data_IF_200020232049
#
_entry.id   IF_200020232049
#
_cell.length_a   1.000
_cell.length_b   1.000
_cell.length_c   1.000
_cell.angle_alpha   90.00
_cell.angle_beta   90.00
_cell.angle_gamma   90.00
#
_symmetry.space_group_name_H-M   'P 1'
#
loop_
_entity.id
_entity.type
_entity.pdbx_description
1 polymer ?
#
# COMPACT_ATOMS: atom_id res chain seq x y z
N UNK A 1 14.55 19.49 14.81
CA UNK A 1 15.13 19.67 13.76
C UNK A 1 14.89 18.64 12.84
N UNK A 2 14.67 18.82 11.72
CA UNK A 2 14.58 17.98 10.39
C UNK A 2 15.60 16.76 10.43
N UNK A 3 15.32 15.79 10.29
CA UNK A 3 16.67 14.69 9.70
C UNK A 3 16.78 14.94 8.19
N UNK A 4 17.69 15.51 7.95
CA UNK A 4 18.07 15.42 6.15
C UNK A 4 18.61 14.24 5.75
N UNK A 5 18.73 14.00 4.04
CA UNK A 5 19.12 12.99 4.19
C UNK A 5 20.41 12.55 4.60
N UNK A 6 21.56 13.67 4.56
CA UNK A 6 22.82 13.59 5.25
C UNK A 6 22.56 12.82 7.02
N UNK A 7 21.69 12.90 7.53
CA UNK A 7 21.70 12.50 9.03
C UNK A 7 20.87 10.66 8.80
N UNK A 8 19.75 10.62 7.97
CA UNK A 8 19.65 9.64 7.22
C UNK A 8 21.07 8.35 7.17
N UNK A 9 21.87 8.90 6.62
CA UNK A 9 23.32 8.28 6.33
C UNK A 9 24.22 8.33 7.64
N UNK A 10 24.05 8.86 8.37
CA UNK A 10 25.01 8.49 9.81
C UNK A 10 23.80 7.83 10.79
N UNK A 11 22.60 7.39 10.71
CA UNK A 11 22.23 6.43 11.35
C UNK A 11 22.65 5.28 11.36
N UNK A 12 23.15 4.77 12.11
CA UNK A 12 23.37 2.89 11.85
C UNK A 12 22.14 2.01 11.04
N UNK A 13 20.81 2.47 10.89
CA UNK A 13 20.08 1.46 10.77
C UNK A 13 19.41 1.68 9.69
N UNK A 14 19.91 3.26 9.21
CA UNK A 14 19.90 4.25 7.62
C UNK A 14 20.55 2.98 6.51
N UNK A 15 20.11 2.66 5.63
CA UNK A 15 20.36 2.19 4.39
C UNK A 15 21.16 3.45 3.62
N UNK A 16 22.57 3.26 3.32
CA UNK A 16 23.18 4.35 2.29
C UNK A 16 22.85 4.81 1.04
N UNK A 17 22.07 5.47 0.62
CA UNK A 17 21.93 6.11 -0.58
C UNK A 17 23.46 6.24 -1.66
N UNK A 18 24.65 6.29 -0.59
CA UNK A 18 25.64 6.78 -1.75
C UNK A 18 26.18 5.59 -2.48
N UNK A 19 25.88 5.39 -3.53
CA UNK A 19 26.55 4.43 -4.94
C UNK A 19 26.18 4.42 -5.62
N UNK A 20 26.97 3.41 -6.79
CA UNK A 20 26.27 3.04 -8.01
C UNK A 20 24.71 2.30 -7.82
N UNK A 21 23.64 1.94 -8.81
CA UNK A 21 22.51 1.22 -8.60
C UNK A 21 23.27 -0.02 -8.20
N UNK A 22 22.43 -1.33 -7.38
CA UNK A 22 22.98 -1.99 -7.42
C UNK A 22 22.95 -3.23 -8.78
N UNK A 23 23.66 -4.12 -8.73
CA UNK A 23 24.62 -5.16 -9.87
C UNK A 23 22.97 -5.41 -10.90
N UNK A 24 22.11 -6.41 -10.08
CA UNK A 24 20.94 -6.64 -10.76
C UNK A 24 20.10 -5.16 -11.36
N UNK A 25 20.04 -4.09 -11.24
CA UNK A 25 19.31 -2.67 -11.45
C UNK A 25 20.18 -2.37 -12.50
N UNK A 26 21.67 -2.24 -12.83
CA UNK A 26 22.60 -2.06 -13.65
C UNK A 26 22.43 -2.88 -15.05
N UNK A 27 21.85 -4.52 -14.61
CA UNK A 27 21.81 -5.40 -15.92
C UNK A 27 19.95 -4.94 -15.95
N UNK A 28 19.66 -4.88 -15.46
CA UNK A 28 17.80 -4.60 -15.70
C UNK A 28 17.53 -3.78 -17.73
N UNK A 29 16.92 -4.42 -18.08
CA UNK A 29 16.15 -4.01 -19.40
C UNK A 29 15.67 -2.74 -19.08
N UNK A 30 16.07 -1.43 -19.89
CA UNK A 30 15.51 -0.01 -19.05
C UNK A 30 13.77 0.13 -20.35
N UNK A 31 12.86 0.34 -19.85
CA UNK A 31 12.23 1.10 -20.95
C UNK A 31 11.38 2.28 -20.10
N UNK A 32 10.84 2.86 -21.25
CA UNK A 32 10.05 4.24 -20.63
C UNK A 32 8.85 3.77 -22.42
N UNK A 33 7.80 4.95 -21.80
CA UNK A 33 6.70 4.74 -22.26
C UNK A 33 6.35 6.03 -22.53
N UNK A 34 5.95 6.38 -24.09
CA UNK A 34 5.58 7.84 -24.72
C UNK A 34 4.36 8.32 -24.44
N UNK A 35 3.85 8.35 -23.07
CA UNK A 35 2.48 8.95 -22.93
C UNK A 35 2.61 9.50 -22.02
N UNK A 36 1.90 10.65 -21.69
CA UNK A 36 1.78 11.32 -20.95
C UNK A 36 1.86 10.88 -18.96
N UNK A 37 0.98 9.81 -19.06
CA UNK A 37 0.82 8.95 -17.53
C UNK A 37 2.16 8.96 -17.36
N UNK A 38 2.96 8.55 -18.04
CA UNK A 38 4.25 7.45 -17.63
C UNK A 38 5.43 8.65 -17.98
N UNK A 39 5.50 9.92 -18.58
CA UNK A 39 6.29 10.92 -18.74
C UNK A 39 7.51 11.04 -17.33
N UNK A 40 8.35 10.89 -17.58
CA UNK A 40 9.47 11.21 -16.48
C UNK A 40 9.58 9.78 -15.98
N UNK A 41 9.19 8.55 -16.34
CA UNK A 41 9.51 7.67 -15.52
C UNK A 41 10.31 6.48 -16.06
N UNK A 42 11.11 5.92 -15.39
CA UNK A 42 11.47 4.75 -16.50
C UNK A 42 11.35 3.37 -15.34
N UNK A 43 11.29 2.24 -16.27
CA UNK A 43 10.70 0.73 -15.65
C UNK A 43 12.00 0.13 -16.37
N UNK A 44 12.90 -0.42 -14.14
CA UNK A 44 13.93 -1.88 -15.17
C UNK A 44 13.37 -2.49 -14.69
N UNK A 45 13.11 -3.85 -15.58
CA UNK A 45 12.92 -4.88 -16.09
C UNK A 45 13.68 -5.72 -15.55
N UNK A 46 13.36 -6.35 -14.60
CA UNK A 46 14.34 -7.49 -13.83
C UNK A 46 13.97 -8.79 -13.69
N UNK A 47 14.70 -9.88 -14.13
CA UNK A 47 14.39 -10.91 -13.46
C UNK A 47 14.73 -10.93 -12.36
N UNK A 48 13.28 -11.36 -11.30
CA UNK A 48 13.25 -12.06 -9.91
C UNK A 48 13.75 -13.42 -9.59
N UNK A 49 14.71 -13.81 -8.80
CA UNK A 49 14.91 -15.27 -8.16
C UNK A 49 13.80 -15.65 -7.14
N UNK A 50 12.98 -14.51 -6.54
CA UNK A 50 12.18 -15.12 -5.95
C UNK A 50 10.68 -14.32 -5.79
N UNK A 51 9.45 -14.84 -5.79
CA UNK A 51 8.35 -14.19 -5.52
C UNK A 51 7.76 -13.81 -4.51
N UNK A 52 7.65 -15.02 -3.48
CA UNK A 52 7.30 -14.51 -2.40
C UNK A 52 8.13 -14.28 -0.92
N UNK A 53 7.40 -13.11 -0.15
CA UNK A 53 8.60 -12.80 1.00
C UNK A 53 8.22 -13.02 2.79
N UNK A 54 8.80 -13.51 3.65
CA UNK A 54 8.34 -13.69 4.73
C UNK A 54 8.26 -12.61 5.00
N UNK A 55 6.82 -12.80 6.13
CA UNK A 55 7.20 -11.10 6.95
C UNK A 55 6.79 -11.49 8.15
N UNK A 56 7.46 -10.45 9.25
CA UNK A 56 7.42 -10.80 10.41
C UNK A 56 6.76 -9.42 10.84
N UNK A 57 6.21 -9.45 12.30
CA UNK A 57 5.72 -8.85 12.55
C UNK A 57 3.97 -7.92 12.83
N UNK A 58 3.78 -8.61 11.33
CA UNK A 58 2.24 -8.04 11.07
C UNK A 58 1.17 -9.33 10.68
N UNK A 59 0.00 -9.00 11.18
CA UNK A 59 -0.95 -9.76 10.90
C UNK A 59 -0.99 -11.17 9.94
N UNK A 60 0.09 -11.37 8.74
CA UNK A 60 0.36 -12.14 7.28
C UNK A 60 1.30 -12.36 7.51
N UNK A 61 1.63 -13.58 7.18
CA UNK A 61 3.27 -14.46 7.47
C UNK A 61 4.16 -14.04 5.71
N UNK A 62 3.33 -13.95 4.18
CA UNK A 62 3.43 -13.53 3.56
C UNK A 62 3.27 -12.66 3.02
N UNK A 63 4.43 -12.44 1.93
CA UNK A 63 3.64 -11.27 1.23
C UNK A 63 4.10 -11.13 -0.62
N UNK A 64 3.64 -10.42 -1.63
CA UNK A 64 3.97 -10.64 -2.82
C UNK A 64 4.04 -9.15 -3.51
N UNK A 65 5.13 -8.92 -3.80
CA UNK A 65 5.28 -7.44 -4.64
C UNK A 65 5.79 -7.62 -5.91
N UNK A 66 4.93 -7.01 -6.60
CA UNK A 66 5.41 -7.49 -8.18
C UNK A 66 6.65 -6.47 -9.07
N UNK A 67 6.35 -5.24 -8.17
CA UNK A 67 7.13 -3.64 -8.10
C UNK A 67 7.96 -3.39 -7.29
N UNK A 68 8.64 -2.37 -7.09
CA UNK A 68 9.40 -1.67 -6.27
C UNK A 68 9.07 -0.76 -7.04
N UNK A 69 8.88 0.88 -6.17
CA UNK A 69 8.65 2.12 -6.67
C UNK A 69 7.37 2.23 -6.73
N UNK A 70 6.38 3.05 -6.93
CA UNK A 70 4.77 3.44 -7.68
C UNK A 70 4.57 4.87 -7.50
N UNK A 71 3.71 4.96 -9.11
CA UNK A 71 3.77 5.86 -9.87
C UNK A 71 2.37 6.31 -9.13
N UNK A 72 2.17 6.26 -7.72
CA UNK A 72 1.01 6.83 -7.13
C UNK A 72 1.85 8.00 -6.92
N UNK A 73 3.22 8.30 -6.36
CA UNK A 73 3.61 9.21 -5.58
C UNK A 73 2.96 9.91 -4.57
N UNK A 74 2.69 8.98 -3.82
CA UNK A 74 1.76 9.74 -2.25
C UNK A 74 3.00 10.41 -1.35
N UNK A 75 2.50 11.46 -0.95
CA UNK A 75 3.60 12.04 -0.29
C UNK A 75 4.34 11.70 1.52
N UNK A 76 3.30 11.03 1.65
CA UNK A 76 3.42 10.04 2.86
C UNK A 76 3.69 8.30 2.98
N UNK A 77 4.34 7.96 1.58
CA UNK A 77 4.18 6.62 1.28
C UNK A 77 5.02 6.01 1.96
N UNK A 78 4.92 5.06 3.00
CA UNK A 78 5.92 4.59 3.93
C UNK A 78 6.45 3.23 3.38
N UNK A 79 6.64 2.98 1.61
CA UNK A 79 7.23 2.42 1.25
C UNK A 79 8.80 3.02 0.65
N UNK A 80 8.59 4.30 0.57
CA UNK A 80 9.51 4.54 -0.23
C UNK A 80 11.12 4.43 0.25
N UNK A 81 11.03 4.51 1.59
CA UNK A 81 12.89 3.70 2.47
C UNK A 81 13.34 2.58 1.45
N UNK A 82 12.48 1.54 0.45
CA UNK A 82 12.60 0.48 0.57
C UNK A 82 13.38 0.47 -0.77
N UNK A 83 13.05 1.95 -1.38
CA UNK A 83 14.62 2.31 -2.91
C UNK A 83 15.68 1.74 -2.39
N UNK A 84 15.74 2.87 -1.18
CA UNK A 84 17.82 2.58 -0.48
C UNK A 84 18.05 1.40 -0.59
N UNK A 85 17.36 -0.08 -0.88
CA UNK A 85 18.11 -1.18 -0.64
C UNK A 85 18.25 -0.99 -2.21
N UNK A 86 18.39 -0.52 -3.15
CA UNK A 86 18.81 -0.28 -4.53
C UNK A 86 19.51 0.87 -4.95
N UNK A 87 20.18 1.50 -4.09
CA UNK A 87 20.85 2.36 -4.31
C UNK A 87 20.28 3.63 -5.06
N UNK A 88 18.67 3.48 -4.84
CA UNK A 88 18.15 5.24 -5.27
C UNK A 88 17.81 5.66 -4.24
N UNK A 89 17.03 6.85 -4.87
CA UNK A 89 16.90 7.99 -3.71
C UNK A 89 15.33 7.54 -3.09
N UNK A 90 15.39 7.78 -2.38
CA UNK A 90 13.53 7.25 -1.84
C UNK A 90 12.77 8.69 -1.80
N UNK A 91 13.32 9.59 -2.31
CA UNK A 91 12.46 10.63 -2.85
C UNK A 91 12.22 10.78 -4.11
N UNK A 92 13.03 11.30 -5.29
CA UNK A 92 12.51 11.19 -6.52
C UNK A 92 12.25 9.91 -7.12
N UNK A 93 13.10 8.92 -6.84
CA UNK A 93 13.31 7.89 -7.28
C UNK A 93 12.11 6.86 -7.52
N UNK A 94 11.73 6.68 -6.28
CA UNK A 94 10.68 5.82 -5.50
C UNK A 94 9.44 5.90 -6.69
N UNK A 95 8.90 7.16 -7.21
CA UNK A 95 7.93 7.06 -8.16
C UNK A 95 8.35 7.30 -9.57
N UNK A 96 9.80 7.80 -10.01
CA UNK A 96 10.38 7.94 -11.37
C UNK A 96 10.86 6.90 -11.89
N UNK A 97 11.85 5.86 -10.77
CA UNK A 97 12.64 4.45 -11.34
C UNK A 97 11.77 3.55 -10.79
N UNK A 98 10.80 2.67 -11.00
CA UNK A 98 10.09 2.13 -11.11
C UNK A 98 10.76 0.69 -11.44
N UNK A 99 11.24 -0.74 -10.23
CA UNK A 99 11.51 -1.93 -11.41
C UNK A 99 10.12 -2.99 -11.07
N UNK A 100 10.85 -3.36 -12.32
CA UNK A 100 9.65 -4.19 -13.04
C UNK A 100 10.02 -6.10 -13.05
N UNK A 101 9.45 -7.06 -12.13
CA UNK A 101 9.46 -8.12 -11.97
C UNK A 101 9.34 -9.13 -13.02
N UNK A 102 9.26 -9.08 -14.42
CA UNK A 102 8.60 -9.52 -15.44
C UNK A 102 8.46 -10.77 -15.05
N UNK A 103 9.66 -11.96 -14.90
CA UNK A 103 8.56 -13.55 -14.74
C UNK A 103 8.25 -13.61 -13.38
N UNK A 104 7.86 -12.86 -12.84
CA UNK A 104 7.37 -12.93 -11.30
C UNK A 104 6.50 -13.96 -11.20
N UNK A 105 5.52 -13.88 -12.10
CA UNK A 105 4.29 -15.01 -12.37
C UNK A 105 5.05 -16.70 -12.68
N UNK A 106 6.13 -16.53 -13.28
CA UNK A 106 6.67 -17.84 -13.34
C UNK A 106 7.17 -18.42 -12.23
N UNK A 107 8.26 -17.25 -11.89
CA UNK A 107 8.95 -18.08 -10.15
C UNK A 107 7.68 -18.36 -9.38
N UNK A 108 6.56 -17.59 -9.04
CA UNK A 108 6.07 -17.42 -8.32
C UNK A 108 5.04 -19.12 -7.70
N UNK A 109 4.57 -19.67 -9.54
CA UNK A 109 4.48 -20.57 -10.09
C UNK A 109 4.66 -21.95 -9.22
N UNK A 110 6.57 -21.12 -9.35
CA UNK A 110 7.40 -22.71 -8.91
C UNK A 110 7.77 -22.65 -7.17
N UNK A 111 7.34 -22.19 -6.94
CA UNK A 111 7.77 -21.27 -5.45
C UNK A 111 6.39 -22.14 -4.63
N UNK A 112 5.26 -21.20 -5.15
CA UNK A 112 3.86 -22.74 -5.31
C UNK A 112 3.96 -23.91 -4.88
N UNK A 113 4.58 -24.68 -5.98
CA UNK A 113 4.60 -26.39 -6.27
C UNK A 113 5.39 -26.81 -5.07
N UNK A 114 6.29 -25.97 -4.59
CA UNK A 114 7.49 -26.90 -3.57
C UNK A 114 6.32 -27.62 -2.44
N UNK A 115 7.10 -28.71 -2.08
CA UNK A 115 6.81 -29.75 -1.14
C UNK A 115 6.45 -28.72 0.06
N UNK A 116 7.31 -28.20 0.65
CA UNK A 116 7.85 -27.29 1.88
C UNK A 116 6.49 -25.53 1.37
N UNK A 117 5.75 -25.79 0.59
CA UNK A 117 4.55 -24.90 0.77
C UNK A 117 3.73 -25.12 1.87
N UNK A 118 2.66 -24.40 2.02
CA UNK A 118 1.88 -24.89 2.88
C UNK A 118 0.72 -24.68 2.59
N UNK A 119 0.49 -23.47 1.87
CA UNK A 119 -1.01 -22.78 1.37
C UNK A 119 -1.24 -21.68 2.26
N UNK A 120 -0.34 -20.98 2.72
CA UNK A 120 -0.36 -19.78 3.84
C UNK A 120 -0.55 -18.68 2.75
N UNK A 121 -1.55 -17.79 3.60
CA UNK A 121 -2.20 -16.80 3.20
C UNK A 121 -1.14 -15.48 2.85
N UNK A 122 -1.39 -15.26 1.54
CA UNK A 122 -0.33 -14.12 0.85
C UNK A 122 -1.17 -12.87 0.50
N UNK A 123 -0.35 -11.63 1.05
CA UNK A 123 -0.89 -10.26 1.33
C UNK A 123 0.05 -9.92 -0.05
N UNK A 124 -1.15 -9.12 -0.76
CA UNK A 124 -0.81 -8.38 -2.01
C UNK A 124 -0.40 -7.00 -1.78
N UNK A 125 0.23 -6.28 -2.42
CA UNK A 125 0.37 -4.21 -2.01
C UNK A 125 1.16 -3.75 -0.92
N UNK A 126 1.97 -4.15 -0.50
CA UNK A 126 2.45 -3.96 1.24
C UNK A 126 3.63 -3.01 1.15
N UNK A 127 4.46 -3.10 -0.13
CA UNK A 127 5.47 -2.48 -0.30
C UNK A 127 5.59 -1.62 -1.79
N UNK A 128 4.45 -1.51 -2.36
CA UNK A 128 3.87 -1.00 -3.84
C UNK A 128 2.55 -1.26 -4.01
N UNK A 129 1.93 -0.44 -5.03
CA UNK A 129 0.48 -0.62 -5.36
C UNK A 129 0.59 -2.26 -6.59
N UNK A 130 0.09 -3.11 -6.83
CA UNK A 130 -0.09 -3.82 -7.56
C UNK A 130 -1.22 -3.95 -8.36
N UNK A 131 -1.76 -2.92 -8.19
CA UNK A 131 -2.55 -1.87 -9.60
C UNK A 131 -2.31 -0.30 -9.77
N UNK A 132 -0.70 -0.24 -9.52
CA UNK A 132 -0.60 1.63 -10.22
C UNK A 132 -0.53 1.11 -11.42
N UNK A 133 -0.47 2.36 -12.01
CA UNK A 133 -0.62 2.73 -13.61
C UNK A 133 0.06 1.49 -14.43
N UNK A 134 1.27 1.32 -13.84
CA UNK A 134 2.16 0.30 -14.94
C UNK A 134 1.73 -1.18 -15.02
N UNK A 135 0.76 -1.32 -14.43
CA UNK A 135 -0.14 -2.90 -14.46
C UNK A 135 -1.48 -2.62 -15.36
N UNK A 136 -1.35 -1.85 -16.23
CA UNK A 136 -1.92 -1.79 -17.26
C UNK A 136 -1.09 -1.92 -18.58
N UNK A 137 -0.20 -1.82 -18.37
CA UNK A 137 1.25 -2.49 -19.48
C UNK A 137 1.56 -3.77 -19.34
N UNK A 138 1.74 -3.80 -18.28
CA UNK A 138 3.07 -5.26 -17.87
C UNK A 138 2.12 -6.79 -17.87
N UNK A 139 0.70 -6.47 -17.14
CA UNK A 139 -0.50 -6.88 -16.82
C UNK A 139 -0.39 -8.17 -16.42
N UNK A 140 0.87 -8.06 -15.13
CA UNK A 140 0.98 -9.22 -14.49
C UNK A 140 0.03 -10.25 -13.37
N UNK A 141 -0.44 -9.13 -12.75
CA UNK A 141 -1.90 -9.67 -11.49
C UNK A 141 -2.75 -10.74 -12.04
N UNK A 142 -3.33 -10.79 -13.75
CA UNK A 142 -3.82 -11.83 -13.90
C UNK A 142 -3.15 -12.81 -13.93
N UNK A 143 -1.67 -12.99 -14.42
CA UNK A 143 -0.84 -14.41 -13.87
C UNK A 143 -1.27 -14.91 -12.54
N UNK A 144 -0.65 -14.03 -11.89
CA UNK A 144 -0.66 -13.81 -10.12
C UNK A 144 -1.93 -14.61 -9.47
N UNK A 145 -3.41 -13.82 -9.97
CA UNK A 145 -3.96 -14.19 -9.28
C UNK A 145 -4.36 -15.68 -9.83
N UNK A 146 -4.42 -16.22 -11.21
CA UNK A 146 -4.24 -17.68 -11.53
C UNK A 146 -3.60 -18.57 -10.87
N UNK A 147 -2.16 -18.03 -10.67
CA UNK A 147 -1.15 -18.80 -9.67
C UNK A 147 -2.09 -19.51 -8.54
N UNK A 148 -2.65 -18.43 -7.53
CA UNK A 148 -2.77 -18.59 -6.12
C UNK A 148 -4.03 -19.66 -6.18
N UNK A 149 -4.47 -19.09 -7.51
CA UNK A 149 -6.41 -20.41 -7.51
C UNK A 149 -5.53 -21.30 -7.71
N UNK A 150 -5.14 -21.87 -8.30
CA UNK A 150 -4.22 -23.22 -9.21
C UNK A 150 -3.40 -24.24 -7.85
N UNK A 151 -3.02 -22.98 -6.95
CA UNK A 151 -2.09 -23.69 -5.95
C UNK A 151 -2.94 -23.89 -4.72
N UNK A 152 -4.26 -23.49 -5.06
CA UNK A 152 -4.72 -22.71 -3.81
C UNK A 152 -4.56 -22.54 -2.50
N UNK A 153 -4.12 -21.39 -2.90
CA UNK A 153 -3.41 -20.34 -1.65
C UNK A 153 -4.14 -19.24 -1.27
N UNK A 154 -4.47 -18.91 -0.18
CA UNK A 154 -5.52 -17.86 -0.21
C UNK A 154 -4.68 -16.71 -0.27
N UNK A 155 -5.08 -15.44 -0.63
CA UNK A 155 -4.60 -14.51 -0.80
C UNK A 155 -5.23 -12.91 -0.32
N UNK A 156 -4.46 -11.89 -0.40
CA UNK A 156 -5.59 -10.60 -0.05
C UNK A 156 -4.86 -9.62 -0.95
N UNK A 157 -5.49 -8.46 -1.25
CA UNK A 157 -4.98 -7.54 -2.23
C UNK A 157 -5.17 -6.26 -1.67
N UNK A 158 -4.32 -5.27 -1.01
CA UNK A 158 -5.00 -3.89 -1.14
C UNK A 158 -3.99 -2.76 -1.96
N UNK A 159 -5.06 -2.16 -2.59
CA UNK A 159 -4.64 -1.35 -3.71
C UNK A 159 -5.15 0.85 -3.21
N UNK A 160 -4.51 1.21 -4.05
CA UNK A 160 -5.46 2.56 -4.51
C UNK A 160 -5.83 2.42 -5.66
N UNK A 161 -5.36 1.28 -6.81
CA UNK A 161 -5.72 1.45 -7.84
C UNK A 161 -6.78 1.44 -8.39
N UNK A 162 -7.52 1.75 -9.46
CA UNK A 162 -8.64 1.02 -9.94
C UNK A 162 -8.86 0.18 -10.98
N UNK A 163 -7.58 -0.10 -11.52
CA UNK A 163 -7.52 -1.22 -12.67
C UNK A 163 -7.67 -2.63 -12.05
N UNK A 164 -7.87 -2.70 -10.36
CA UNK A 164 -8.21 -3.62 -9.83
C UNK A 164 -9.72 -4.59 -10.58
N UNK A 165 -10.27 -3.16 -10.76
CA UNK A 165 -11.78 -3.99 -11.05
C UNK A 165 -11.48 -4.89 -12.72
N UNK A 166 -10.57 -4.41 -13.46
CA UNK A 166 -10.44 -4.59 -14.81
C UNK A 166 -10.29 -6.93 -14.32
N UNK A 167 -10.08 -6.91 -13.00
CA UNK A 167 -9.10 -8.21 -12.64
C UNK A 167 -10.68 -9.06 -12.55
N UNK A 168 -12.08 -8.31 -12.26
CA UNK A 168 -12.80 -8.92 -11.42
C UNK A 168 -13.61 -10.05 -11.76
N UNK A 169 -13.27 -10.33 -13.04
CA UNK A 169 -13.60 -12.29 -13.63
C UNK A 169 -12.49 -13.24 -13.25
N UNK A 170 -11.78 -12.86 -13.27
CA UNK A 170 -10.52 -13.65 -12.36
C UNK A 170 -10.25 -13.64 -10.99
N UNK A 171 -11.03 -12.43 -10.67
CA UNK A 171 -10.49 -12.70 -8.92
C UNK A 171 -11.80 -13.40 -8.44
N UNK A 172 -13.25 -13.20 -9.19
CA UNK A 172 -14.33 -13.99 -8.71
C UNK A 172 -14.01 -15.67 -9.19
N UNK A 173 -13.21 -15.82 -10.34
CA UNK A 173 -13.13 -17.17 -10.76
C UNK A 173 -12.45 -17.93 -9.14
N UNK A 174 -11.27 -17.04 -9.08
CA UNK A 174 -10.06 -17.11 -8.07
C UNK A 174 -11.19 -17.79 -6.39
N UNK A 175 -11.86 -16.95 -6.10
CA UNK A 175 -12.42 -17.16 -4.94
C UNK A 175 -13.45 -18.13 -4.78
N UNK A 176 -13.92 -19.24 -6.11
CA UNK A 176 -14.46 -20.31 -6.08
C UNK A 176 -13.61 -21.52 -5.65
N UNK A 177 -12.36 -21.01 -5.61
CA UNK A 177 -11.35 -22.09 -5.07
C UNK A 177 -10.46 -21.80 -3.67
N UNK A 178 -10.72 -20.56 -3.78
CA UNK A 178 -9.97 -20.55 -2.57
C UNK A 178 -9.99 -19.04 -1.61
N UNK A 179 -9.97 -18.58 -0.40
CA UNK A 179 -10.31 -17.06 -0.35
C UNK A 179 -9.74 -15.73 -0.80
N UNK A 180 -10.15 -15.55 -1.12
CA UNK A 180 -9.88 -14.05 -1.94
C UNK A 180 -10.63 -13.14 -1.47
N UNK A 181 -9.73 -12.13 -0.60
CA UNK A 181 -10.08 -10.24 -0.64
C UNK A 181 -10.03 -9.28 -1.13
N UNK A 182 -9.77 -8.60 -1.19
CA UNK A 182 -9.55 -6.72 -1.09
C UNK A 182 -9.74 -5.48 -0.57
N UNK A 183 -8.88 -4.67 -0.29
CA UNK A 183 -9.10 -3.49 0.33
C UNK A 183 -8.62 -2.11 -0.39
N UNK A 184 -9.30 -1.35 -0.47
CA UNK A 184 -8.69 -0.34 -1.16
C UNK A 184 -8.61 1.12 -0.18
N UNK A 185 -7.65 1.63 -0.65
CA UNK A 185 -7.27 2.80 0.34
C UNK A 185 -8.09 3.57 0.24
N UNK A 186 -9.06 4.44 1.18
CA UNK A 186 -9.01 6.39 0.98
C UNK A 186 -8.94 6.70 2.18
N UNK A 187 -8.23 7.56 2.09
CA UNK A 187 -8.33 8.56 3.11
C UNK A 187 -9.01 9.73 3.57
N UNK A 188 -9.67 10.17 1.90
CA UNK A 188 -9.94 11.33 2.21
C UNK A 188 -11.27 11.50 1.11
N UNK A 189 -12.05 12.49 1.32
CA UNK A 189 -12.84 12.66 -0.01
C UNK A 189 -13.15 13.94 -0.58
N UNK A 190 -12.08 15.19 0.43
CA UNK A 190 -11.58 16.33 -0.52
C UNK A 190 -10.85 16.20 -1.26
N UNK A 191 -10.98 16.51 -2.77
CA UNK A 191 -10.43 16.47 -4.11
C UNK A 191 -8.61 17.24 -3.72
N UNK A 192 -8.98 18.41 -3.35
CA UNK A 192 -7.75 19.62 -3.26
C UNK A 192 -6.58 18.76 -2.81
N UNK A 193 -7.03 18.68 -1.06
CA UNK A 193 -6.09 17.41 -0.25
C UNK A 193 -5.47 15.98 -1.18
N UNK A 194 -6.58 15.48 -1.86
CA UNK A 194 -6.47 14.15 -2.71
C UNK A 194 -5.55 14.22 -3.55
N UNK A 195 -5.26 15.26 -4.48
CA UNK A 195 -4.01 15.82 -5.76
C UNK A 195 -3.36 16.48 -5.15
N UNK A 196 -3.21 16.81 -3.69
CA UNK A 196 -1.54 17.57 -3.47
C UNK A 196 -1.19 16.04 -2.87
N UNK A 197 -1.84 15.70 -2.06
CA UNK A 197 -0.96 14.60 -1.47
C UNK A 197 -0.82 13.14 -2.15
N UNK A 198 -1.36 13.00 -2.96
CA UNK A 198 -1.76 11.12 -3.82
C UNK A 198 -2.17 11.66 -5.19
N UNK A 199 -1.13 12.73 -6.05
CA UNK A 199 -1.21 13.01 -7.42
C UNK A 199 -1.64 11.92 -8.63
N UNK A 200 -0.30 11.04 -8.16
CA UNK A 200 -0.97 9.93 -9.09
C UNK A 200 -1.84 8.82 -9.49
N UNK A 201 -2.69 9.01 -8.15
CA UNK A 201 -3.69 7.63 -7.64
C UNK A 201 -5.08 8.08 -7.93
N UNK A 202 -5.74 7.32 -8.90
CA UNK A 202 -7.45 7.91 -8.94
C UNK A 202 -8.20 8.61 -8.15
N UNK A 203 -9.04 9.30 -8.50
CA UNK A 203 -9.75 10.12 -7.53
C UNK A 203 -10.48 9.31 -6.33
N UNK A 204 -10.93 9.45 -5.21
CA UNK A 204 -11.92 8.93 -3.86
C UNK A 204 -12.94 8.27 -4.34
N UNK A 205 -13.71 8.82 -5.20
CA UNK A 205 -14.19 9.02 -6.36
C UNK A 205 -14.55 7.42 -7.00
N UNK A 206 -13.92 7.39 -7.63
CA UNK A 206 -13.37 6.41 -8.67
C UNK A 206 -13.18 4.90 -7.74
N UNK A 207 -12.60 5.32 -6.34
CA UNK A 207 -12.04 4.45 -5.36
C UNK A 207 -13.16 3.73 -4.93
N UNK A 208 -14.00 4.72 -4.43
CA UNK A 208 -15.57 4.23 -3.95
C UNK A 208 -16.62 3.25 -5.42
N UNK A 209 -16.46 3.83 -6.23
CA UNK A 209 -17.00 2.90 -7.47
C UNK A 209 -16.42 1.26 -7.31
N UNK A 210 -14.92 1.46 -7.35
CA UNK A 210 -14.50 0.23 -7.51
C UNK A 210 -14.63 -0.53 -6.41
N UNK A 211 -14.59 -0.36 -5.24
CA UNK A 211 -15.42 -1.18 -3.68
C UNK A 211 -16.65 -1.62 -4.20
N UNK A 212 -17.36 -0.54 -4.52
CA UNK A 212 -18.92 -1.05 -4.97
C UNK A 212 -19.33 -2.45 -6.00
N UNK A 213 -18.15 -1.89 -7.50
CA UNK A 213 -18.11 -3.22 -8.36
C UNK A 213 -17.23 -4.81 -7.79
N UNK A 214 -16.04 -4.50 -7.11
CA UNK A 214 -15.68 -5.53 -6.47
C UNK A 214 -16.85 -6.30 -5.14
N UNK A 215 -17.36 -5.42 -4.70
CA UNK A 215 -18.38 -6.23 -3.56
C UNK A 215 -19.87 -7.06 -4.37
N UNK A 216 -20.46 -6.10 -5.41
CA UNK A 216 -21.55 -6.47 -5.81
C UNK A 216 -20.58 -7.73 -6.87
N UNK A 217 -19.67 -7.72 -7.37
CA UNK A 217 -19.37 -8.97 -7.92
C UNK A 217 -18.62 -10.41 -7.02
N UNK A 218 -19.54 -9.99 -5.69
CA UNK A 218 -19.04 -11.12 -4.35
C UNK A 218 -17.86 -11.40 -4.11
N UNK A 219 -16.80 -10.44 -4.45
CA UNK A 219 -15.28 -10.41 -3.65
C UNK A 219 -15.32 -9.33 -2.27
N UNK A 220 -15.16 -10.12 -1.40
CA UNK A 220 -15.27 -9.33 -0.15
C UNK A 220 -14.07 -7.65 0.01
N UNK A 221 -14.69 -6.99 -0.17
CA UNK A 221 -13.88 -5.65 0.15
C UNK A 221 -13.97 -4.58 0.74
N UNK A 222 -12.96 -4.39 1.29
CA UNK A 222 -13.09 -3.25 2.40
C UNK A 222 -12.48 -2.07 2.46
N UNK A 223 -12.15 -0.86 2.88
CA UNK A 223 -11.85 0.35 2.90
C UNK A 223 -10.68 0.47 4.06
N UNK A 224 -9.99 0.49 3.58
CA UNK A 224 -8.66 1.38 4.71
C UNK A 224 -8.37 3.18 4.71
N UNK A 225 -9.23 3.65 5.76
CA UNK A 225 -9.40 5.08 6.16
C UNK A 225 -7.97 5.88 6.63
N UNK A 226 -6.67 5.77 5.34
CA UNK A 226 -5.00 6.16 5.09
C UNK A 226 -4.67 6.92 4.22
N UNK A 227 -3.93 7.49 4.88
CA UNK A 227 -4.21 7.94 6.21
C UNK A 227 -4.94 8.68 6.48
N UNK A 228 -5.28 9.14 7.97
CA UNK A 228 -5.74 9.48 8.45
C UNK A 228 -4.59 10.88 9.41
N UNK A 229 -4.34 11.91 8.19
CA UNK A 229 -3.79 13.35 8.70
C UNK A 229 -4.26 14.63 9.11
N UNK A 230 -3.72 14.68 10.35
CA UNK A 230 -4.31 15.58 11.56
C UNK A 230 -4.15 17.41 10.69
N UNK A 231 -5.88 17.65 10.77
CA UNK A 231 -5.89 18.82 10.63
C UNK A 231 -5.38 19.05 8.79
N UNK A 232 -5.87 18.14 8.02
CA UNK A 232 -6.39 17.85 6.64
C UNK A 232 -7.97 17.33 6.48
N UNK A 233 -7.75 15.95 7.10
CA UNK A 233 -9.03 15.12 6.47
C UNK A 233 -9.46 14.27 7.77
N UNK A 234 -9.33 14.92 9.33
CA UNK A 234 -9.06 14.42 10.75
C UNK A 234 -10.24 15.17 10.96
N UNK A 235 -11.11 16.00 10.82
CA UNK A 235 -12.83 16.69 11.33
C UNK A 235 -13.92 15.51 11.56
N UNK A 236 -14.59 15.90 12.39
CA UNK A 236 -15.61 14.94 12.72
C UNK A 236 -16.42 14.91 11.39
N UNK A 237 -17.09 15.62 11.04
CA UNK A 237 -17.63 15.97 9.78
C UNK A 237 -16.66 14.99 8.45
N UNK A 238 -15.28 15.55 8.09
CA UNK A 238 -15.09 14.51 7.16
C UNK A 238 -15.31 12.89 7.26
N UNK A 239 -14.76 12.69 8.29
CA UNK A 239 -14.49 11.27 9.16
C UNK A 239 -15.85 10.39 8.59
N UNK A 240 -17.01 11.35 9.46
CA UNK A 240 -18.46 10.79 8.72
C UNK A 240 -19.03 10.38 8.13
N UNK A 241 -18.90 12.05 7.03
CA UNK A 241 -19.31 11.80 5.18
C UNK A 241 -18.11 10.33 4.66
N UNK A 242 -16.49 10.14 5.02
CA UNK A 242 -16.35 9.02 4.30
C UNK A 242 -16.56 7.66 4.85
N UNK A 243 -16.80 7.86 6.08
CA UNK A 243 -17.62 6.24 6.51
C UNK A 243 -19.07 5.70 6.27
N UNK A 244 -19.60 6.67 5.74
CA UNK A 244 -20.84 6.47 5.33
C UNK A 244 -20.80 6.56 3.58
N UNK A 245 -19.96 6.74 2.91
CA UNK A 245 -19.40 6.42 1.83
C UNK A 245 -19.11 5.02 1.74
N UNK A 246 -18.08 4.51 2.24
CA UNK A 246 -17.19 3.60 2.16
C UNK A 246 -18.65 2.52 2.62
N UNK A 247 -19.61 2.68 3.64
CA UNK A 247 -20.83 1.95 4.02
C UNK A 247 -21.77 1.92 2.86
N UNK A 248 -21.82 2.82 2.54
CA UNK A 248 -23.20 2.72 0.79
C UNK A 248 -22.51 2.06 -0.25
N UNK A 249 -20.78 2.36 -0.51
CA UNK A 249 -20.68 1.05 -1.23
C UNK A 249 -20.02 -0.39 -1.04
N UNK A 250 -21.02 -0.53 0.49
CA UNK A 250 -20.56 -2.04 0.10
C UNK A 250 -19.29 -2.42 1.19
N UNK A 251 -18.69 -1.44 1.80
CA UNK A 251 -17.45 -1.88 2.20
C UNK A 251 -17.49 -2.60 3.50
N UNK A 252 -17.25 -4.04 3.94
CA UNK A 252 -17.19 -5.12 4.03
C UNK A 252 -16.51 -4.97 5.90
N UNK A 253 -15.15 -4.21 5.52
CA UNK A 253 -14.37 -3.72 6.59
C UNK A 253 -13.95 -2.12 6.51
N UNK A 254 -14.17 -1.17 7.86
CA UNK A 254 -13.75 0.44 6.95
C UNK A 254 -13.10 0.05 8.64
N UNK A 255 -11.41 0.65 8.48
CA UNK A 255 -10.44 0.45 9.28
C UNK A 255 -9.67 1.62 9.26
N UNK A 256 -9.57 2.70 10.13
CA UNK A 256 -8.54 3.66 10.34
C UNK A 256 -7.23 3.81 10.47
N UNK A 257 -6.17 4.15 9.97
CA UNK A 257 -5.04 4.38 10.03
C UNK A 257 -4.39 5.73 10.34
N UNK A 258 -4.02 6.20 11.35
CA UNK A 258 -3.41 7.37 11.20
C UNK A 258 -2.56 7.34 10.53
N UNK A 259 -1.75 8.89 10.05
CA UNK A 259 0.05 8.99 9.53
C UNK A 259 0.83 8.38 10.02
N UNK A 260 1.49 7.53 9.31
CA UNK A 260 2.87 6.95 10.28
C UNK A 260 4.30 7.75 9.23
N UNK A 261 4.94 8.32 10.36
CA UNK A 261 6.36 9.28 9.81
C UNK A 261 7.48 8.91 9.83
N UNK A 262 7.80 7.46 9.78
CA UNK A 262 9.09 6.80 9.80
C UNK A 262 10.12 7.69 8.58
N UNK A 263 11.31 7.30 9.39
CA UNK A 263 12.65 7.75 8.72
C UNK A 263 12.75 7.47 7.16
N UNK A 264 13.20 8.45 6.07
CA UNK A 264 13.02 8.27 4.79
C UNK A 264 11.31 8.57 4.14
N UNK A 265 10.48 8.77 4.92
CA UNK A 265 9.25 9.31 4.56
C UNK A 265 9.04 10.93 5.31
N UNK A 266 9.47 11.32 6.17
CA UNK A 266 9.51 12.68 6.53
C UNK A 266 10.42 13.22 6.25
N UNK A 267 11.20 13.06 5.30
CA UNK A 267 12.29 13.63 4.31
C UNK A 267 11.52 14.06 3.06
N UNK A 268 10.32 13.45 2.74
CA UNK A 268 9.17 13.71 1.84
C UNK A 268 8.37 14.31 2.08
N UNK A 269 7.74 14.28 3.42
CA UNK A 269 6.50 14.49 3.80
C UNK A 269 6.57 16.01 4.50
N UNK A 270 7.59 16.23 4.66
CA UNK A 270 7.68 17.61 5.54
C UNK A 270 8.13 18.95 4.59
N UNK A 271 8.58 18.45 3.08
CA UNK A 271 9.03 19.54 2.42
C UNK A 271 7.17 19.88 1.26
N UNK A 272 6.53 18.94 1.41
CA UNK A 272 5.02 18.71 1.05
C UNK A 272 4.36 19.72 1.91
N UNK A 273 4.97 19.07 3.31
CA UNK A 273 3.40 19.51 4.60
C UNK A 273 4.02 21.42 4.13
N UNK A 274 5.34 21.74 4.33
CA UNK A 274 5.58 22.85 4.11
C UNK A 274 5.50 23.98 3.72
N UNK A 275 5.22 23.54 1.78
CA UNK A 275 4.52 23.88 0.63
C UNK A 275 2.96 23.93 0.35
N UNK A 276 2.46 23.08 0.93
CA UNK A 276 1.15 23.08 0.43
C UNK A 276 0.23 23.55 1.89
N UNK A 277 0.68 23.56 3.14
CA UNK A 277 -0.21 23.56 3.84
C UNK A 277 1.07 23.74 5.56
N UNK A 278 1.46 25.49 5.24
CA UNK A 278 2.41 25.93 6.03
C UNK A 278 2.14 25.91 7.32
N UNK A 279 0.89 26.59 7.69
CA UNK A 279 0.29 27.05 8.79
C UNK A 279 0.16 25.26 9.54
N UNK A 280 -0.17 24.02 9.28
CA UNK A 280 -0.16 22.74 10.26
C UNK A 280 1.06 22.20 10.15
N UNK A 281 2.26 22.84 9.90
CA UNK A 281 3.95 22.56 10.45
C UNK A 281 4.00 22.45 11.86
N UNK A 282 3.35 23.67 12.73
CA UNK A 282 3.99 23.22 14.19
C UNK A 282 2.91 22.39 14.73
N UNK A 283 1.93 22.38 14.61
CA UNK A 283 0.70 20.72 15.10
C UNK A 283 1.44 19.86 14.97
N UNK A 284 2.12 19.58 13.01
CA UNK A 284 2.46 18.28 12.75
C UNK A 284 4.25 18.37 13.71
N UNK A 285 4.97 19.21 13.76
CA UNK A 285 5.95 19.05 14.75
C UNK A 285 6.32 18.62 16.29
N UNK A 286 4.64 18.96 16.86
CA UNK A 286 4.14 18.69 18.04
C UNK A 286 3.77 16.97 18.47
N UNK A 287 2.89 16.67 17.36
CA UNK A 287 2.32 15.25 17.29
C UNK A 287 3.60 14.49 17.13
N UNK A 288 4.42 14.40 15.74
CA UNK A 288 4.83 13.45 14.92
C UNK A 288 6.64 13.37 15.77
N UNK A 289 6.71 13.76 16.92
CA UNK A 289 8.34 13.73 18.10
C UNK A 289 8.96 12.77 17.19
N UNK A 290 8.22 11.13 16.95
CA UNK A 290 8.25 10.12 16.67
C UNK A 290 7.34 9.26 15.23
N UNK A 291 7.62 8.72 15.22
CA UNK A 291 6.93 7.96 13.75
C UNK A 291 5.54 8.00 13.99
N UNK A 292 4.68 7.90 14.76
CA UNK A 292 3.58 7.68 14.52
C UNK A 292 3.07 8.91 16.41
N UNK A 293 1.40 9.46 15.30
CA UNK A 293 1.26 10.41 16.70
C UNK A 293 0.48 9.89 18.05
N UNK A 294 0.82 10.54 19.23
CA UNK A 294 0.21 10.01 20.91
C UNK A 294 -0.98 9.34 20.46
N UNK A 295 -0.95 8.16 21.53
CA UNK A 295 -1.92 7.37 21.96
C UNK A 295 -3.37 8.17 22.16
N UNK A 296 -3.44 9.33 22.72
CA UNK A 296 -4.78 10.41 22.94
C UNK A 296 -4.88 11.02 21.81
N UNK A 297 -3.97 11.19 20.79
CA UNK A 297 -4.85 11.66 19.33
C UNK A 297 -5.74 10.58 19.06
N UNK A 298 -4.74 9.00 18.43
CA UNK A 298 -5.21 7.84 17.85
C UNK A 298 -6.59 7.76 17.71
N UNK A 299 -6.68 7.39 20.03
CA UNK A 299 -7.70 6.60 20.01
C UNK A 299 -9.28 7.33 20.11
N UNK A 300 -9.49 8.98 20.29
CA UNK A 300 -10.78 9.17 20.15
C UNK A 300 -10.89 9.00 18.31
N UNK A 301 -10.22 9.45 17.48
CA UNK A 301 -10.46 8.81 16.41
C UNK A 301 -10.59 7.49 15.75
N UNK A 302 -10.25 6.47 16.27
CA UNK A 302 -10.56 5.57 16.11
C UNK A 302 -11.77 4.70 16.63
N UNK A 303 -12.12 5.24 17.78
CA UNK A 303 -13.66 5.60 18.24
C UNK A 303 -14.56 5.57 17.87
N UNK A 304 -14.12 6.96 17.32
CA UNK A 304 -15.07 8.08 16.40
C UNK A 304 -15.71 7.09 15.37
N UNK A 305 -14.88 6.51 14.48
CA UNK A 305 -14.79 5.37 13.39
C UNK A 305 -15.59 4.68 13.28
N UNK A 306 -15.47 3.67 14.94
CA UNK A 306 -15.74 2.65 14.53
C UNK A 306 -17.23 2.83 15.36
N UNK A 307 -17.42 3.77 15.78
CA UNK A 307 -19.43 4.25 16.62
C UNK A 307 -19.81 4.54 14.74
N UNK A 308 -19.19 5.94 14.23
CA UNK A 308 -19.62 6.05 13.05
C UNK A 308 -20.32 4.61 11.95
N UNK A 309 -18.96 3.67 11.80
CA UNK A 309 -19.05 2.86 10.98
C UNK A 309 -20.14 1.86 11.09
N UNK A 310 -20.45 1.76 12.78
CA UNK A 310 -21.85 0.80 13.30
C UNK A 310 -22.88 1.63 13.04
N UNK A 311 -23.32 2.15 12.91
CA UNK A 311 -24.48 3.26 12.65
C UNK A 311 -24.53 3.35 11.15
N UNK A 312 -23.55 3.98 10.56
CA UNK A 312 -23.80 3.57 8.95
C UNK A 312 -24.31 1.83 8.66
N UNK A 313 -23.72 1.06 9.38
CA UNK A 313 -23.90 -0.10 8.92
C UNK A 313 -25.70 -0.42 9.29
N UNK A 314 -26.16 -0.37 10.26
CA UNK A 314 -26.92 -0.16 10.17
C UNK A 314 -28.19 0.61 9.42
N UNK A 315 -27.70 1.69 8.72
CA UNK A 315 -28.48 2.52 8.04
C UNK A 315 -28.14 1.59 6.22
N UNK A 316 -27.18 1.30 6.40
CA UNK A 316 -26.87 0.78 4.69
C UNK A 316 -26.91 -0.96 4.67
N UNK A 317 -27.36 -1.26 5.73
CA UNK A 317 -27.05 -3.03 5.69
C UNK A 317 -25.80 -3.23 6.24
N UNK A 318 -24.94 -4.22 7.18
CA UNK A 318 -23.81 -4.84 6.81
C UNK A 318 -23.16 -6.23 5.68
N UNK A 319 -22.62 -5.74 5.06
CA UNK A 319 -21.93 -6.90 4.30
C UNK A 319 -22.10 -8.15 4.99
N UNK A 320 -22.20 -9.50 4.04
CA UNK A 320 -21.88 -10.21 5.17
C UNK A 320 -19.67 -10.58 4.33
N UNK A 321 -20.01 -10.76 5.85
CA UNK A 321 -18.15 -11.05 6.29
C UNK A 321 -18.22 -13.02 5.77
N UNK A 322 -16.99 -13.36 4.89
CA UNK A 322 -16.92 -14.51 4.62
C UNK A 322 -16.30 -15.54 5.84
N UNK A 323 -16.70 -16.91 5.85
CA UNK A 323 -15.66 -17.26 6.81
C UNK A 323 -14.38 -17.53 6.59
N UNK A 324 -13.62 -17.29 7.96
CA UNK A 324 -11.99 -17.56 8.03
C UNK A 324 -11.83 -15.94 7.46
N UNK A 325 -12.59 -15.27 6.75
CA UNK A 325 -11.93 -13.25 6.33
C UNK A 325 -11.51 -12.84 7.89
N UNK A 326 -10.11 -12.93 8.19
CA UNK A 326 -9.71 -12.44 9.10
C UNK A 326 -9.01 -10.62 7.96
N UNK A 327 -10.10 -9.88 8.13
CA UNK A 327 -9.87 -8.52 7.62
C UNK A 327 -8.47 -8.13 7.41
N UNK A 328 -7.90 -7.24 7.17
CA UNK A 328 -6.51 -6.64 7.69
C UNK A 328 -7.20 -6.15 9.14
N UNK A 329 -6.83 -7.36 10.06
CA UNK A 329 -6.75 -6.17 11.14
C UNK A 329 -5.96 -5.37 11.58
N UNK A 330 -6.34 -4.37 12.24
CA UNK A 330 -6.13 -3.43 12.95
C UNK A 330 -4.52 -4.26 13.65
N UNK A 331 -3.83 -3.84 13.38
CA UNK A 331 -2.19 -3.88 13.56
C UNK A 331 -2.12 -3.57 15.07
N UNK A 332 -3.02 -5.22 15.88
CA UNK A 332 -2.74 -5.31 17.31
C UNK A 332 -1.81 -4.72 17.45
N UNK A 333 -1.69 -3.36 18.80
CA UNK A 333 -0.72 -2.90 18.91
C UNK A 333 0.48 -3.50 18.86
N UNK A 334 1.33 -3.39 18.03
CA UNK A 334 2.80 -3.94 18.14
C UNK A 334 3.57 -2.57 18.76
N UNK A 335 3.28 -2.73 20.04
CA UNK A 335 4.50 -1.67 21.02
C UNK A 335 6.07 -2.29 20.32
N UNK A 336 6.51 -2.91 19.44
CA UNK A 336 7.37 -3.44 19.20
C UNK A 336 7.75 -3.25 17.82
N UNK A 337 7.39 -1.77 17.10
CA UNK A 337 7.56 -1.57 15.44
C UNK A 337 9.01 -0.38 15.50
N UNK A 338 9.61 -0.96 16.40
CA UNK A 338 10.40 -0.20 16.09
C UNK A 338 12.16 -0.69 15.74
N UNK A 339 11.91 -1.92 15.75
CA UNK A 339 12.72 -3.40 15.16
C UNK A 339 12.34 -3.21 13.70
N UNK A 340 13.43 -2.97 12.86
CA UNK A 340 13.85 -2.54 11.46
C UNK A 340 13.07 -4.42 10.92
N UNK A 341 12.04 -4.30 10.18
CA UNK A 341 12.28 -5.52 9.43
C UNK A 341 13.76 -6.46 9.22
N UNK A 342 14.32 -6.97 9.04
CA UNK A 342 15.22 -7.98 8.84
C UNK A 342 15.95 -7.69 6.93
N UNK A 343 16.44 -6.84 7.08
CA UNK A 343 16.98 -6.57 5.81
C UNK A 343 17.72 -7.19 4.94
N UNK A 344 18.40 -8.19 5.86
CA UNK A 344 19.22 -9.65 5.31
C UNK A 344 18.63 -10.25 3.97
N UNK A 345 17.29 -10.23 4.32
CA UNK A 345 16.14 -11.24 3.41
C UNK A 345 15.79 -10.70 1.97
N UNK A 346 15.42 -9.45 2.37
CA UNK A 346 15.19 -8.54 1.21
C UNK A 346 16.31 -8.30 0.05
N UNK A 347 17.52 -8.36 -0.11
CA UNK A 347 18.62 -8.06 -0.42
C UNK A 347 19.53 -9.52 -1.67
N UNK A 348 18.23 -10.65 -1.19
CA UNK A 348 18.74 -12.01 -2.34
C UNK A 348 17.39 -11.50 -3.06
N UNK A 349 16.45 -11.48 -3.21
CA UNK A 349 15.68 -11.29 -4.07
C UNK A 349 15.79 -10.79 -5.44
N UNK A 350 16.43 -9.83 -5.46
CA UNK A 350 16.91 -9.47 -6.71
C UNK A 350 18.25 -10.30 -7.63
#
# INVERSE_FOLDING_TARGET
MSRTLADLQRDPKAVPVDGEPTLALRAARTRTFDTPEFAGITFHEVEAKSALNRVRGMPFGWSLNLYRGCGHACSYCFARPTHAYLNLSPLEDFEREIVVKTNVVEVLRRELAKPSWRGEHVALGTNTDPYQRCEGRYRLMPGVIEAFAQSRTPFSILTKGTLVTRDIAALRAASEQVPVAAAVTIGMLDEDVWRSAEPGTPSPKARLEAVRALNDAGIPTGVMLAPIMPGLNDSVAQLAALVDACAAAGAVHITPITLHLRPGVKEVFWPWLEAAYPELVPRYRALYRGATAPKAFREPLERFVADRRRAAWRQHGRPPTPPGWRGAAPAAESAAADEPVAVSEQLSLL
#
